data_IF_979057496048
#
_entry.id   IF_979057496048
#
_cell.length_a   1.000
_cell.length_b   1.000
_cell.length_c   1.000
_cell.angle_alpha   90.00
_cell.angle_beta   90.00
_cell.angle_gamma   90.00
#
_symmetry.space_group_name_H-M   'P 1'
#
loop_
_entity.id
_entity.type
_entity.pdbx_description
1 polymer ?
#
# COMPACT_ATOMS: atom_id res chain seq x y z
N UNK A 1 24.12 12.96 6.26
CA UNK A 1 23.54 11.60 6.30
C UNK A 1 22.22 11.04 6.64
N UNK A 2 21.47 10.45 5.63
CA UNK A 2 19.89 10.13 6.35
C UNK A 2 19.82 9.92 7.43
N UNK A 3 19.08 9.45 8.23
CA UNK A 3 18.94 9.45 9.21
C UNK A 3 18.57 7.46 9.14
N UNK A 4 19.19 6.66 10.16
CA UNK A 4 18.91 5.05 9.54
C UNK A 4 17.90 4.41 10.26
N UNK A 5 17.14 4.94 11.09
CA UNK A 5 15.67 5.45 11.27
C UNK A 5 14.33 5.94 10.45
N UNK A 6 15.01 6.73 9.76
CA UNK A 6 13.84 7.14 8.52
C UNK A 6 13.32 6.31 7.39
N UNK A 7 12.72 5.24 8.30
CA UNK A 7 12.51 4.37 6.93
C UNK A 7 11.30 4.89 5.64
N UNK A 8 10.56 6.29 5.93
CA UNK A 8 10.07 6.85 4.85
C UNK A 8 10.66 8.33 4.95
N UNK A 9 11.17 8.04 3.95
CA UNK A 9 10.97 9.67 3.33
C UNK A 9 9.85 10.39 2.95
N UNK A 10 9.99 11.89 3.52
CA UNK A 10 8.34 12.25 3.56
C UNK A 10 8.08 12.52 1.98
N UNK A 11 8.86 11.82 0.68
CA UNK A 11 7.79 11.68 -0.62
C UNK A 11 7.01 10.26 -0.37
N UNK A 12 6.10 11.10 -1.33
CA UNK A 12 4.86 10.01 -0.87
C UNK A 12 4.97 8.95 -2.08
N UNK A 13 6.25 7.86 -2.11
CA UNK A 13 6.89 7.05 -2.63
C UNK A 13 6.20 5.97 -1.96
N UNK A 14 6.16 4.53 -2.21
CA UNK A 14 6.02 3.21 -1.50
C UNK A 14 7.61 3.25 -0.55
N UNK A 15 7.10 2.21 0.51
CA UNK A 15 8.40 1.77 1.31
C UNK A 15 8.69 0.63 1.20
N UNK A 16 9.59 0.44 0.21
CA UNK A 16 10.38 -0.76 0.10
C UNK A 16 10.60 -2.33 1.00
N UNK A 17 11.08 -1.49 2.21
CA UNK A 17 11.48 -2.21 2.99
C UNK A 17 10.20 -2.25 4.52
N UNK A 18 9.34 -1.89 4.20
CA UNK A 18 8.32 -1.93 4.97
C UNK A 18 7.14 -3.14 4.78
N UNK A 19 7.58 -2.89 3.15
CA UNK A 19 6.64 -3.86 2.37
C UNK A 19 7.19 -5.64 2.21
N UNK A 20 8.74 -5.01 2.65
CA UNK A 20 9.24 -6.84 2.68
C UNK A 20 9.05 -7.19 3.98
N UNK A 21 8.94 -6.45 5.16
CA UNK A 21 8.61 -6.96 6.41
C UNK A 21 7.54 -7.89 6.50
N UNK A 22 6.07 -6.72 6.22
CA UNK A 22 5.02 -7.88 5.91
C UNK A 22 4.57 -8.53 4.75
N UNK A 23 5.61 -8.74 4.18
CA UNK A 23 5.65 -10.11 2.89
C UNK A 23 4.58 -10.31 1.90
N UNK A 24 3.80 -9.05 2.02
CA UNK A 24 2.46 -9.15 1.06
C UNK A 24 2.57 -8.96 -0.84
N UNK A 25 2.32 -10.14 -1.14
CA UNK A 25 3.49 -9.48 -2.46
C UNK A 25 2.22 -8.80 -3.58
N UNK A 26 2.57 -7.54 -4.32
CA UNK A 26 1.82 -6.72 -4.93
C UNK A 26 0.90 -5.85 -3.81
N UNK A 27 1.34 -5.57 -2.84
CA UNK A 27 0.61 -4.56 -1.69
C UNK A 27 1.81 -3.87 -1.31
N UNK A 28 1.54 -2.30 -1.10
CA UNK A 28 2.26 -1.68 -0.17
C UNK A 28 1.41 -1.29 1.24
N UNK A 29 2.69 -0.87 2.10
CA UNK A 29 2.53 -0.13 3.58
C UNK A 29 2.16 1.11 3.27
N UNK A 30 1.12 1.48 3.81
CA UNK A 30 0.76 3.09 3.25
C UNK A 30 0.61 3.82 4.90
N UNK A 31 0.82 2.48 6.03
CA UNK A 31 0.14 3.07 7.53
C UNK A 31 0.39 1.87 8.53
N UNK A 32 1.18 2.15 9.45
CA UNK A 32 0.88 1.40 10.76
C UNK A 32 0.73 2.14 11.90
N UNK A 33 -0.35 1.17 12.73
CA UNK A 33 -0.64 2.19 13.98
C UNK A 33 -0.93 0.58 15.11
N UNK A 34 -1.43 1.23 16.26
CA UNK A 34 -1.46 0.28 17.29
C UNK A 34 -3.16 0.45 17.19
N UNK A 35 -4.19 -0.54 17.27
CA UNK A 35 -5.57 -0.26 18.11
C UNK A 35 -5.76 -0.13 19.59
N UNK A 36 -6.81 0.30 19.81
CA UNK A 36 -7.35 0.00 21.46
C UNK A 36 -6.89 -1.25 22.00
N UNK A 37 -6.37 -2.47 21.52
CA UNK A 37 -6.10 -3.57 22.62
C UNK A 37 -4.70 -3.91 21.62
N UNK A 38 -4.04 -2.97 22.06
CA UNK A 38 -2.58 -2.75 21.58
C UNK A 38 -1.66 -3.64 20.09
N UNK A 39 -2.70 -4.25 19.13
CA UNK A 39 -2.53 -4.77 18.65
C UNK A 39 -2.10 -3.60 17.08
N UNK A 40 -1.12 -4.30 16.30
CA UNK A 40 -0.55 -3.75 15.18
C UNK A 40 -1.29 -3.79 14.17
N UNK A 41 -1.75 -2.48 13.87
CA UNK A 41 -2.53 -2.48 12.77
C UNK A 41 -1.99 -2.11 11.60
N UNK A 42 -1.48 -3.33 9.87
CA UNK A 42 -0.81 -2.47 9.37
C UNK A 42 -1.88 -1.92 7.81
N UNK A 43 -2.16 -0.86 7.66
CA UNK A 43 -3.05 -0.65 6.05
C UNK A 43 -2.01 -0.76 5.00
N UNK A 44 -2.46 -1.37 3.78
CA UNK A 44 -2.00 -2.02 2.69
C UNK A 44 -2.31 -1.58 1.57
N UNK A 45 -2.38 -0.91 0.56
CA UNK A 45 -2.97 -1.02 -0.96
C UNK A 45 -1.85 -1.17 -2.20
N UNK A 46 -2.32 -2.11 -2.96
CA UNK A 46 -1.93 -2.19 -3.95
C UNK A 46 -1.31 -1.03 -4.87
N UNK A 47 -0.23 -1.81 -6.03
CA UNK A 47 0.21 -0.08 -6.66
C UNK A 47 -0.93 0.04 -7.54
N UNK A 48 -0.73 1.22 -7.85
CA UNK A 48 -2.00 1.87 -9.29
C UNK A 48 -1.38 1.24 -10.49
N UNK A 49 -2.60 -0.18 -10.94
CA UNK A 49 -2.17 -0.12 -12.29
C UNK A 49 -2.73 0.35 -13.49
N UNK A 50 -2.69 1.12 -14.68
CA UNK A 50 -3.40 1.63 -15.55
C UNK A 50 -4.21 0.25 -16.53
N UNK A 51 -5.35 0.19 -15.92
CA UNK A 51 -6.28 -0.95 -16.68
C UNK A 51 -7.23 -0.43 -17.38
N UNK A 52 -7.31 -1.45 -18.47
CA UNK A 52 -8.51 -0.76 -19.99
C UNK A 52 -9.24 -1.61 -20.08
N UNK A 53 -10.69 -1.20 -20.62
CA UNK A 53 -11.54 -2.26 -20.87
C UNK A 53 -10.87 -3.06 -22.27
N UNK A 54 -11.12 -4.25 -22.18
CA UNK A 54 -10.40 -5.49 -22.74
C UNK A 54 -11.17 -5.75 -24.16
N UNK A 55 -12.36 -5.00 -24.14
CA UNK A 55 -12.73 -4.95 -25.57
C UNK A 55 -12.80 -3.85 -26.76
N UNK A 56 -12.35 -2.74 -25.93
CA UNK A 56 -12.25 -1.48 -26.51
C UNK A 56 -11.02 -0.50 -26.54
N UNK A 57 -9.78 -1.31 -25.20
CA UNK A 57 -8.79 -0.60 -25.07
C UNK A 57 -8.84 1.00 -24.52
N UNK A 58 -9.87 1.49 -24.20
CA UNK A 58 -10.04 2.50 -23.61
C UNK A 58 -9.39 2.29 -21.77
N UNK A 59 -8.56 3.15 -21.45
CA UNK A 59 -8.26 3.35 -20.16
C UNK A 59 -9.32 4.33 -19.68
N UNK A 60 -9.92 3.91 -18.09
CA UNK A 60 -10.87 4.93 -17.60
C UNK A 60 -9.98 5.36 -16.17
N UNK A 61 -10.41 6.43 -15.68
CA UNK A 61 -9.55 6.97 -14.41
C UNK A 61 -10.95 6.18 -14.05
N UNK A 62 -10.00 5.52 -12.83
CA UNK A 62 -10.80 4.23 -11.63
C UNK A 62 -11.76 5.53 -10.72
N UNK A 63 -12.67 4.98 -10.22
CA UNK A 63 -13.19 5.43 -9.19
C UNK A 63 -12.75 5.90 -7.64
N UNK A 64 -11.12 5.08 -7.32
CA UNK A 64 -10.88 5.05 -6.28
C UNK A 64 -10.58 3.75 -6.20
N UNK A 65 -10.25 3.36 -5.03
CA UNK A 65 -9.97 2.43 -4.33
C UNK A 65 -10.94 1.88 -2.98
N UNK A 66 -11.30 0.47 -3.02
CA UNK A 66 -11.97 0.00 -2.05
C UNK A 66 -11.52 -0.34 -0.92
N UNK A 67 -11.75 -0.18 0.12
CA UNK A 67 -11.26 -0.36 1.44
C UNK A 67 -11.51 -2.14 2.10
N UNK A 68 -10.79 -2.95 2.35
CA UNK A 68 -11.14 -4.57 2.39
C UNK A 68 -10.10 -4.69 3.55
N UNK A 69 -11.06 -5.73 4.51
CA UNK A 69 -10.28 -6.33 5.46
C UNK A 69 -9.60 -7.70 4.88
N UNK A 70 -8.16 -7.51 4.94
CA UNK A 70 -7.62 -8.96 4.86
C UNK A 70 -7.67 -10.43 5.60
N UNK A 71 -8.07 -11.18 5.35
CA UNK A 71 -8.50 -12.60 6.43
C UNK A 71 -7.37 -13.47 5.84
N UNK A 72 -6.43 -14.18 6.86
CA UNK A 72 -5.42 -15.08 6.98
C UNK A 72 -6.10 -16.68 6.95
#
# INVERSE_FOLDING_TARGET
MPEPTLCCRAGGDYCDRCDLLVGLPGLHVIAVERDDRDRLVVMVESAAEAMGCRSCGVIVHGHGRVNVHLVD
#
